data_IF_646971129016
#
_entry.id   IF_646971129016
#
_cell.length_a   1.000
_cell.length_b   1.000
_cell.length_c   1.000
_cell.angle_alpha   90.00
_cell.angle_beta   90.00
_cell.angle_gamma   90.00
#
_symmetry.space_group_name_H-M   'P 1'
#
loop_
_entity.id
_entity.type
_entity.pdbx_description
1 polymer ?
#
# COMPACT_ATOMS: atom_id res chain seq x y z
N UNK A 1 0.79 -37.22 58.13
CA UNK A 1 1.40 -36.56 57.01
C UNK A 1 1.37 -37.63 55.93
N UNK A 2 0.67 -37.18 54.69
CA UNK A 2 0.86 -38.29 53.43
C UNK A 2 1.48 -36.84 52.18
N UNK A 3 2.72 -37.27 51.80
CA UNK A 3 3.25 -36.98 50.62
C UNK A 3 2.30 -38.02 49.40
N UNK A 4 1.86 -37.09 48.45
CA UNK A 4 1.44 -37.44 47.08
C UNK A 4 2.24 -36.61 46.26
N UNK A 5 3.18 -37.48 45.47
CA UNK A 5 3.73 -37.47 44.62
C UNK A 5 2.95 -37.35 43.27
N UNK A 6 2.94 -36.07 42.53
CA UNK A 6 2.16 -35.65 41.54
C UNK A 6 3.23 -35.81 40.41
N UNK A 7 2.93 -36.99 39.52
CA UNK A 7 3.44 -37.35 38.15
C UNK A 7 2.95 -36.37 37.15
N UNK A 8 4.22 -35.72 36.24
CA UNK A 8 3.74 -34.74 35.24
C UNK A 8 3.31 -35.22 33.74
N UNK A 9 2.32 -34.93 33.39
CA UNK A 9 1.50 -35.65 32.07
C UNK A 9 2.02 -34.69 30.99
N UNK A 10 2.85 -35.54 29.92
CA UNK A 10 3.39 -34.63 28.79
C UNK A 10 2.37 -34.44 28.20
N UNK A 11 2.99 -33.18 27.18
CA UNK A 11 1.75 -32.71 26.47
C UNK A 11 1.69 -33.93 25.10
N UNK A 12 0.91 -33.82 24.89
CA UNK A 12 -0.48 -34.94 23.93
C UNK A 12 -0.14 -34.03 22.21
N UNK A 13 0.73 -33.72 21.45
CA UNK A 13 1.39 -33.37 20.41
C UNK A 13 -0.68 -33.72 19.63
N UNK A 14 -1.34 -32.82 19.50
CA UNK A 14 -2.33 -33.04 18.23
C UNK A 14 -1.98 -33.12 16.66
N UNK A 15 -1.66 -34.69 16.34
CA UNK A 15 -1.26 -34.27 14.92
C UNK A 15 -1.97 -33.54 14.37
N UNK A 16 -1.75 -32.59 13.42
CA UNK A 16 -2.91 -32.05 12.73
C UNK A 16 -2.81 -33.16 11.08
N UNK A 17 -4.01 -33.60 11.02
CA UNK A 17 -4.87 -34.42 9.84
C UNK A 17 -4.23 -33.68 8.64
N UNK A 18 -3.49 -34.73 7.40
CA UNK A 18 -3.08 -33.97 6.09
C UNK A 18 -4.40 -34.03 5.47
N UNK A 19 -4.48 -32.57 4.66
CA UNK A 19 -5.62 -32.90 3.92
C UNK A 19 -6.05 -33.69 3.20
N UNK A 20 -6.67 -34.57 2.93
CA UNK A 20 -6.79 -35.33 1.93
C UNK A 20 -6.36 -35.40 0.40
N UNK A 21 -6.39 -36.38 -0.19
CA UNK A 21 -6.15 -36.19 -1.70
C UNK A 21 -7.40 -35.48 -2.53
N UNK A 22 -7.04 -34.39 -2.96
CA UNK A 22 -7.57 -33.04 -3.90
C UNK A 22 -8.38 -34.36 -5.24
N UNK A 23 -9.90 -33.87 -5.47
CA UNK A 23 -10.37 -35.34 -6.42
C UNK A 23 -9.45 -34.60 -7.42
N UNK A 24 -9.15 -35.24 -8.99
CA UNK A 24 -8.67 -34.42 -10.13
C UNK A 24 -9.38 -33.72 -10.66
N UNK A 25 -9.14 -32.72 -10.62
CA UNK A 25 -9.85 -31.42 -11.54
C UNK A 25 -10.38 -32.08 -13.21
N UNK A 26 -10.94 -32.00 -13.95
CA UNK A 26 -11.24 -32.24 -14.81
C UNK A 26 -10.54 -31.21 -16.20
N UNK A 27 -10.19 -31.68 -17.07
CA UNK A 27 -8.97 -30.57 -18.25
C UNK A 27 -9.92 -28.94 -18.49
N UNK A 28 -11.62 -28.86 -18.49
CA UNK A 28 -11.83 -27.10 -18.70
C UNK A 28 -11.81 -26.80 -17.23
N UNK A 29 -11.41 -27.56 -16.33
CA UNK A 29 -11.61 -26.84 -14.74
C UNK A 29 -10.21 -26.25 -14.48
N UNK A 30 -9.22 -27.34 -15.17
CA UNK A 30 -7.76 -27.23 -15.41
C UNK A 30 -7.41 -25.92 -15.73
N UNK A 31 -8.24 -25.82 -17.39
CA UNK A 31 -7.87 -24.82 -18.40
C UNK A 31 -8.06 -22.83 -17.75
N UNK A 32 -9.69 -23.72 -16.53
CA UNK A 32 -9.93 -22.19 -16.37
C UNK A 32 -9.26 -21.66 -14.93
N UNK A 33 -8.61 -22.59 -14.28
CA UNK A 33 -7.60 -22.91 -13.20
C UNK A 33 -6.33 -21.81 -13.62
N UNK A 34 -6.05 -22.62 -14.91
CA UNK A 34 -4.79 -22.07 -15.24
C UNK A 34 -4.83 -20.65 -15.67
N UNK A 35 -5.84 -20.30 -16.67
CA UNK A 35 -6.15 -19.28 -16.79
C UNK A 35 -6.24 -18.18 -15.74
N UNK A 36 -7.17 -18.17 -14.74
CA UNK A 36 -7.01 -17.70 -13.54
C UNK A 36 -5.99 -17.47 -12.99
N UNK A 37 -4.99 -18.55 -12.95
CA UNK A 37 -3.64 -18.35 -12.30
C UNK A 37 -2.56 -17.47 -13.21
N UNK A 38 -2.95 -17.37 -14.05
CA UNK A 38 -2.23 -16.26 -14.87
C UNK A 38 -2.31 -15.10 -15.33
N UNK A 39 -4.05 -14.65 -14.89
CA UNK A 39 -4.46 -13.75 -14.70
C UNK A 39 -3.60 -12.97 -13.50
N UNK A 40 -4.15 -13.76 -12.30
CA UNK A 40 -3.08 -13.57 -11.11
C UNK A 40 -1.78 -13.08 -11.05
N UNK A 41 -1.38 -13.70 -11.95
CA UNK A 41 0.57 -13.50 -11.92
C UNK A 41 0.34 -12.43 -12.65
N UNK A 42 -0.44 -11.70 -13.10
CA UNK A 42 -0.13 -10.60 -13.83
C UNK A 42 -1.08 -9.46 -13.27
N UNK A 43 -1.24 -9.38 -12.07
CA UNK A 43 -1.66 -7.86 -11.26
C UNK A 43 -1.06 -7.94 -10.02
N UNK A 44 -1.05 -6.70 -9.61
CA UNK A 44 0.04 -6.34 -8.79
C UNK A 44 -0.52 -6.41 -7.57
N UNK A 45 0.06 -7.29 -6.40
CA UNK A 45 -0.77 -7.68 -5.17
C UNK A 45 -1.19 -6.62 -4.54
N UNK A 46 -0.96 -5.22 -4.77
CA UNK A 46 -1.34 -4.12 -4.18
C UNK A 46 -2.47 -3.42 -4.88
N UNK A 47 -3.19 -4.20 -6.05
CA UNK A 47 -4.26 -3.56 -6.54
C UNK A 47 -5.50 -3.20 -6.25
N UNK A 48 -6.10 -2.23 -5.72
CA UNK A 48 -7.12 -2.05 -5.04
C UNK A 48 -8.21 -1.65 -5.78
N UNK A 49 -9.83 -1.98 -5.64
CA UNK A 49 -10.73 -1.52 -6.29
C UNK A 49 -11.76 -1.13 -5.25
N UNK A 50 -12.39 -0.02 -5.04
CA UNK A 50 -13.21 -0.05 -3.96
C UNK A 50 -13.53 2.05 -4.11
N UNK A 51 -14.65 1.76 -2.97
CA UNK A 51 -15.22 3.13 -2.28
C UNK A 51 -15.09 4.50 -3.36
N UNK A 52 -15.94 5.04 -4.07
CA UNK A 52 -15.79 5.99 -4.51
C UNK A 52 -15.25 7.46 -3.62
N UNK A 53 -15.71 7.17 -2.86
CA UNK A 53 -15.30 8.52 -1.49
C UNK A 53 -14.02 8.88 -0.55
N UNK A 54 -13.09 7.45 -0.68
CA UNK A 54 -12.41 7.35 -0.24
C UNK A 54 -10.73 7.00 -1.18
N UNK A 55 -10.00 7.60 -0.56
CA UNK A 55 -8.50 7.10 -1.13
C UNK A 55 -7.71 5.96 -0.83
N UNK A 56 -7.76 4.95 -1.37
CA UNK A 56 -6.50 3.85 -0.66
C UNK A 56 -5.61 4.52 -0.85
N UNK A 57 -4.31 3.62 0.16
CA UNK A 57 -2.97 4.43 0.36
C UNK A 57 -2.25 2.84 1.37
N UNK A 58 -1.53 1.76 0.76
CA UNK A 58 -0.92 0.83 1.02
C UNK A 58 0.35 1.60 1.86
N UNK A 59 0.12 1.70 3.14
CA UNK A 59 1.51 2.19 4.27
C UNK A 59 2.23 1.11 4.72
N UNK A 60 3.87 1.40 5.20
CA UNK A 60 4.56 0.30 5.60
C UNK A 60 4.02 0.54 6.98
N UNK A 61 3.36 -0.50 7.40
CA UNK A 61 3.06 -1.27 8.97
C UNK A 61 4.26 -1.30 10.23
N UNK A 62 5.59 -1.48 9.20
CA UNK A 62 6.98 -1.57 10.25
C UNK A 62 7.32 -0.38 10.33
N UNK A 63 7.03 0.93 9.17
CA UNK A 63 7.75 2.62 9.34
C UNK A 63 6.17 3.31 10.73
N UNK A 64 7.01 2.94 11.59
CA UNK A 64 6.65 3.99 12.79
C UNK A 64 6.17 5.60 12.47
N UNK A 65 7.27 5.73 12.07
CA UNK A 65 7.45 7.42 11.79
C UNK A 65 6.61 7.65 10.43
N UNK A 66 6.34 6.81 8.88
CA UNK A 66 5.01 6.92 8.43
C UNK A 66 3.72 6.63 8.56
N UNK A 67 3.44 5.49 9.82
CA UNK A 67 2.38 5.49 10.26
C UNK A 67 1.54 6.81 11.43
N UNK A 68 2.51 7.33 11.98
CA UNK A 68 2.12 8.42 12.79
C UNK A 68 2.06 9.76 11.93
N UNK A 69 2.67 10.39 10.79
CA UNK A 69 2.74 11.25 9.97
C UNK A 69 1.06 10.88 8.97
N UNK A 70 0.82 9.56 8.55
CA UNK A 70 -0.19 8.84 7.63
C UNK A 70 -1.26 8.98 8.48
N UNK A 71 -1.52 8.88 9.82
CA UNK A 71 -2.61 9.29 10.95
C UNK A 71 -2.75 10.64 11.15
N UNK A 72 -1.65 11.87 11.46
CA UNK A 72 -1.92 12.91 11.69
C UNK A 72 -2.52 13.90 10.15
N UNK A 73 -2.17 13.16 8.63
CA UNK A 73 -2.88 13.42 8.03
C UNK A 73 -4.28 13.08 7.71
N UNK A 74 -4.83 12.09 9.08
CA UNK A 74 -6.48 11.80 8.80
C UNK A 74 -6.28 10.36 7.87
N UNK A 75 -5.41 10.20 7.60
CA UNK A 75 -5.49 8.66 7.05
C UNK A 75 -6.00 7.55 8.41
N UNK A 76 -6.77 6.34 7.62
CA UNK A 76 -6.83 5.20 8.74
C UNK A 76 -7.10 3.67 8.28
N UNK A 77 -6.56 3.01 8.87
CA UNK A 77 -6.31 1.77 8.65
C UNK A 77 -8.03 1.40 8.14
N UNK A 78 -7.80 0.46 7.27
CA UNK A 78 -9.04 -0.11 6.67
C UNK A 78 -9.70 -1.32 7.14
N UNK A 79 -10.88 -1.68 7.98
CA UNK A 79 -11.09 -2.23 8.81
C UNK A 79 -12.53 -3.07 7.84
N UNK A 80 -12.74 -4.12 7.25
CA UNK A 80 -13.76 -4.19 6.28
C UNK A 80 -14.36 -5.91 7.16
N UNK A 81 -16.08 -6.00 6.68
CA UNK A 81 -16.48 -6.91 6.84
C UNK A 81 -16.09 -8.07 5.59
N UNK A 82 -15.51 -9.52 6.50
CA UNK A 82 -15.28 -10.44 5.49
C UNK A 82 -16.60 -10.91 4.21
N UNK A 83 -17.41 -10.59 5.01
CA UNK A 83 -19.16 -10.85 4.08
C UNK A 83 -19.34 -9.78 3.15
N UNK A 84 -18.96 -8.31 3.38
CA UNK A 84 -19.31 -7.98 2.30
C UNK A 84 -18.17 -6.54 2.30
N UNK A 85 -16.94 -6.97 1.79
CA UNK A 85 -16.01 -5.77 1.73
C UNK A 85 -15.97 -4.56 0.78
N UNK A 86 -15.72 -3.53 1.45
CA UNK A 86 -15.84 -2.16 0.67
C UNK A 86 -14.82 -2.46 -0.24
N UNK A 87 -13.72 -2.80 0.11
CA UNK A 87 -12.21 -2.87 -0.85
C UNK A 87 -12.43 -4.27 -1.16
N UNK A 88 -11.75 -4.66 -2.88
CA UNK A 88 -12.18 -5.60 -3.49
C UNK A 88 -10.01 -5.44 -3.30
N UNK A 89 -9.50 -5.82 -2.56
CA UNK A 89 -8.17 -5.92 -2.85
C UNK A 89 -7.61 -7.29 -1.76
N UNK A 90 -6.33 -8.05 -1.89
CA UNK A 90 -5.78 -8.69 -1.61
C UNK A 90 -5.50 -8.82 0.11
N UNK A 91 -5.64 -9.38 0.83
CA UNK A 91 -4.43 -9.47 1.99
C UNK A 91 -5.48 -9.57 3.08
N UNK A 92 -6.83 -9.59 3.21
CA UNK A 92 -8.12 -9.24 4.28
C UNK A 92 -7.99 -10.24 5.29
N UNK A 93 -7.49 -10.09 6.81
CA UNK A 93 -7.11 -10.66 7.58
C UNK A 93 -8.65 -11.32 8.68
N UNK A 94 -8.77 -11.97 9.52
CA UNK A 94 -9.41 -12.22 9.92
C UNK A 94 -10.00 -11.11 11.15
N UNK A 95 -9.32 -10.08 11.48
CA UNK A 95 -9.65 -8.90 12.14
C UNK A 95 -10.64 -8.20 11.59
N UNK A 96 -10.30 -8.12 10.05
CA UNK A 96 -10.84 -7.42 8.85
C UNK A 96 -10.08 -6.23 8.48
N UNK A 97 -8.75 -6.40 8.96
CA UNK A 97 -7.79 -5.21 8.10
C UNK A 97 -7.13 -5.95 6.66
N UNK A 98 -6.37 -5.20 5.78
CA UNK A 98 -5.98 -5.55 4.68
C UNK A 98 -4.52 -5.40 4.96
N UNK A 99 -3.69 -6.67 4.92
CA UNK A 99 -2.46 -6.18 5.20
C UNK A 99 -1.96 -7.52 4.29
N UNK A 100 -0.74 -7.04 3.18
CA UNK A 100 0.26 -7.68 2.19
C UNK A 100 1.47 -7.43 2.38
N UNK A 101 2.33 -8.94 3.09
CA UNK A 101 3.68 -8.73 3.66
C UNK A 101 3.96 -7.23 5.00
N UNK A 102 4.76 -6.26 4.54
CA UNK A 102 5.04 -4.97 5.58
C UNK A 102 3.99 -4.37 5.29
N UNK A 103 2.91 -4.14 4.44
CA UNK A 103 2.23 -3.06 4.27
C UNK A 103 0.54 -3.28 4.74
N UNK A 104 0.13 -2.21 5.45
CA UNK A 104 -0.97 -2.20 5.65
C UNK A 104 -1.82 -1.37 4.54
N UNK A 105 -3.10 -1.67 4.27
CA UNK A 105 -4.19 -0.74 3.52
C UNK A 105 -4.59 0.47 4.27
N UNK A 106 -4.72 1.74 4.11
CA UNK A 106 -5.64 2.36 4.99
C UNK A 106 -5.87 3.49 4.26
N UNK A 107 -7.43 4.31 4.31
CA UNK A 107 -7.73 5.60 3.44
C UNK A 107 -7.92 6.48 3.84
N UNK A 108 -8.32 7.41 3.03
CA UNK A 108 -8.32 8.85 3.74
C UNK A 108 -9.62 9.39 2.54
N UNK A 109 -10.00 10.45 3.03
CA UNK A 109 -11.60 11.05 2.49
C UNK A 109 -10.39 11.71 0.86
N UNK A 110 -10.86 11.39 -0.06
CA UNK A 110 -10.86 12.28 -1.47
C UNK A 110 -10.31 13.34 -1.52
N UNK A 111 -11.20 14.26 -0.81
CA UNK A 111 -11.39 15.79 -0.80
C UNK A 111 -10.01 16.39 0.05
N UNK A 112 -9.67 15.49 1.00
CA UNK A 112 -8.81 15.37 1.84
C UNK A 112 -7.19 15.26 0.82
N UNK A 113 -7.19 13.74 0.34
CA UNK A 113 -5.96 13.52 -0.85
C UNK A 113 -5.57 14.42 -1.71
N UNK A 114 -6.78 15.48 -2.49
CA UNK A 114 -6.81 16.15 -3.26
C UNK A 114 -6.06 17.25 -2.58
N UNK A 115 -6.00 17.98 -1.55
CA UNK A 115 -5.71 18.98 -0.92
C UNK A 115 -4.29 18.60 -0.88
N UNK A 116 -3.82 17.45 -0.45
CA UNK A 116 -2.84 16.71 0.04
C UNK A 116 -1.64 17.24 -1.40
N UNK A 117 -2.47 16.41 -2.02
CA UNK A 117 -1.70 16.67 -3.67
C UNK A 117 -1.17 18.20 -3.67
N UNK A 118 -2.28 18.66 -4.12
CA UNK A 118 -1.96 20.12 -4.86
C UNK A 118 -0.96 20.79 -3.35
N UNK A 119 -1.26 20.62 -2.55
CA UNK A 119 0.41 21.52 -1.60
C UNK A 119 1.52 20.74 -1.98
N UNK A 120 1.94 19.22 -1.90
CA UNK A 120 2.91 18.69 -2.98
C UNK A 120 3.23 19.41 -3.78
N UNK A 121 2.29 19.62 -4.81
CA UNK A 121 2.75 19.95 -6.39
C UNK A 121 2.99 21.54 -6.16
N UNK A 122 2.52 22.24 -5.16
CA UNK A 122 2.70 23.73 -4.66
C UNK A 122 4.49 23.76 -4.24
N UNK A 123 4.95 22.98 -3.15
CA UNK A 123 5.81 22.82 -2.32
C UNK A 123 6.81 22.45 -3.61
N UNK A 124 6.87 21.25 -4.05
CA UNK A 124 7.69 20.72 -5.31
C UNK A 124 8.29 22.03 -6.34
N UNK A 125 7.08 22.97 -7.06
CA UNK A 125 7.21 24.22 -8.04
C UNK A 125 8.05 24.95 -6.78
N UNK A 126 8.18 25.06 -5.99
CA UNK A 126 8.28 26.16 -4.99
C UNK A 126 10.15 26.06 -4.60
N UNK A 127 9.80 24.80 -4.49
CA UNK A 127 11.90 24.19 -3.93
C UNK A 127 12.57 24.07 -5.45
N UNK A 128 11.82 24.11 -6.65
CA UNK A 128 12.36 23.78 -7.97
C UNK A 128 12.65 25.31 -8.17
N UNK A 129 11.75 26.48 -8.43
CA UNK A 129 12.00 27.57 -8.16
C UNK A 129 13.84 28.10 -7.26
N UNK A 130 13.24 27.64 -6.76
CA UNK A 130 14.24 28.09 -5.44
C UNK A 130 15.66 27.41 -5.19
N UNK A 131 15.76 26.51 -5.63
CA UNK A 131 17.00 25.66 -6.30
C UNK A 131 17.45 26.40 -7.53
N UNK A 132 16.66 26.73 -8.49
CA UNK A 132 16.88 27.27 -9.95
C UNK A 132 17.76 28.57 -9.53
N UNK A 133 16.93 29.79 -8.90
CA UNK A 133 17.88 30.79 -8.65
C UNK A 133 18.62 31.04 -7.31
N UNK A 134 18.78 29.89 -6.68
CA UNK A 134 20.23 29.80 -5.49
C UNK A 134 21.74 29.47 -7.47
N UNK A 135 21.16 27.94 -7.82
CA UNK A 135 22.16 28.43 -9.05
C UNK A 135 22.75 29.07 -9.84
N UNK A 136 21.81 30.12 -10.23
CA UNK A 136 21.71 31.66 -11.22
C UNK A 136 22.88 31.93 -10.15
N UNK A 137 22.42 32.46 -8.81
CA UNK A 137 23.75 33.45 -7.73
C UNK A 137 25.21 32.70 -7.98
N UNK A 138 24.63 31.18 -7.55
CA UNK A 138 26.22 30.76 -7.36
C UNK A 138 27.01 30.93 -8.57
N UNK A 139 26.31 30.10 -9.76
CA UNK A 139 27.16 30.56 -11.37
C UNK A 139 27.21 31.81 -11.69
N UNK A 140 26.45 32.62 -11.12
CA UNK A 140 27.12 34.32 -10.97
C UNK A 140 28.46 34.85 -10.40
N UNK A 141 28.23 34.16 -9.06
CA UNK A 141 29.36 34.03 -8.15
C UNK A 141 31.13 33.78 -8.64
N UNK A 142 30.77 32.32 -9.71
CA UNK A 142 31.39 32.16 -9.72
C UNK A 142 31.65 32.27 -11.61
N UNK A 143 31.42 33.50 -11.72
CA UNK A 143 31.91 33.69 -13.34
C UNK A 143 31.38 32.56 -14.50
N UNK A 144 30.36 31.76 -14.16
CA UNK A 144 30.14 31.25 -14.83
C UNK A 144 28.34 31.10 -16.04
N UNK A 145 28.38 31.13 -17.17
CA UNK A 145 27.39 31.54 -17.78
C UNK A 145 26.25 30.70 -17.81
N UNK A 146 25.20 31.27 -17.33
CA UNK A 146 23.52 29.98 -17.41
C UNK A 146 23.07 30.27 -18.22
N UNK A 147 22.79 29.07 -19.11
CA UNK A 147 21.53 29.91 -19.90
C UNK A 147 19.90 29.64 -19.56
N UNK A 148 19.64 30.91 -19.65
CA UNK A 148 18.08 30.81 -20.01
C UNK A 148 17.70 30.37 -21.31
N UNK A 149 16.49 29.32 -20.37
CA UNK A 149 15.48 29.08 -21.05
C UNK A 149 14.20 29.82 -21.55
N UNK A 150 14.33 30.36 -22.64
CA UNK A 150 13.64 31.05 -23.61
C UNK A 150 12.43 30.24 -23.27
N UNK A 151 10.93 31.13 -22.62
CA UNK A 151 10.01 30.30 -22.91
C UNK A 151 9.66 30.15 -24.30
N UNK A 152 9.03 29.13 -25.10
CA UNK A 152 8.35 29.03 -26.59
C UNK A 152 6.94 29.72 -26.13
N UNK A 153 6.64 30.56 -27.18
CA UNK A 153 5.67 31.32 -27.20
C UNK A 153 4.39 30.67 -28.41
N UNK A 154 3.93 29.87 -27.30
CA UNK A 154 2.61 28.89 -28.35
C UNK A 154 2.50 29.93 -29.33
N UNK A 155 2.52 30.48 -30.49
CA UNK A 155 1.58 31.45 -31.42
C UNK A 155 -0.42 30.49 -31.30
N UNK A 156 -0.36 31.03 -30.94
CA UNK A 156 -2.26 30.52 -30.63
C UNK A 156 -2.48 31.15 -32.47
N UNK A 157 -2.82 30.31 -33.27
CA UNK A 157 -3.08 30.77 -34.50
C UNK A 157 -5.39 30.34 -34.89
#
# INVERSE_FOLDING_TARGET
MATTTSTPSAPSIDVISQPGPAKPLTYEERKHLLANIRHNMGRSRLAVKGSSDMHPYWARSTDMEEMSRLESLGFRVVVDDHKKPRYKASGLRQDGTYIVGDVILMEVPNEVYDILEQENLNTAKSLVASAKDTFKDEAERQGVPVFEVKPKVKEVK
#
